data_IF_995248066302
#
_entry.id   IF_995248066302
#
_cell.length_a   1.000
_cell.length_b   1.000
_cell.length_c   1.000
_cell.angle_alpha   90.00
_cell.angle_beta   90.00
_cell.angle_gamma   90.00
#
_symmetry.space_group_name_H-M   'P 1'
#
loop_
_entity.id
_entity.type
_entity.pdbx_description
1 polymer ?
#
# COMPACT_ATOMS: atom_id res chain seq x y z
N UNK A 1 -7.41 -21.71 -1.43
CA UNK A 1 -6.69 -21.97 -0.02
C UNK A 1 -6.56 -20.55 0.46
N UNK A 2 -6.09 -19.97 1.62
CA UNK A 2 -5.66 -18.88 2.18
C UNK A 2 -4.25 -18.80 1.75
N UNK A 3 -4.13 -18.02 1.14
CA UNK A 3 -2.89 -17.27 0.76
C UNK A 3 -1.38 -17.18 1.56
N UNK A 4 -0.74 -17.83 2.33
CA UNK A 4 0.55 -17.31 3.44
C UNK A 4 1.61 -17.46 2.84
N UNK A 5 2.30 -16.53 3.59
CA UNK A 5 3.83 -16.23 3.69
C UNK A 5 4.42 -16.40 4.48
N UNK A 6 5.84 -16.60 5.07
CA UNK A 6 6.58 -16.92 5.69
C UNK A 6 7.10 -16.02 6.62
N UNK A 7 7.52 -15.24 7.46
CA UNK A 7 8.49 -13.84 8.09
C UNK A 7 9.24 -14.42 9.00
N UNK A 8 10.58 -13.63 8.54
CA UNK A 8 11.62 -14.31 9.51
C UNK A 8 11.98 -12.83 10.16
N UNK A 9 12.31 -12.51 11.54
CA UNK A 9 12.62 -11.50 12.17
C UNK A 9 13.73 -12.10 12.95
N UNK A 10 15.26 -11.20 12.39
CA UNK A 10 16.79 -11.88 13.12
C UNK A 10 16.71 -10.71 13.95
N UNK A 11 16.65 -10.86 15.32
CA UNK A 11 17.17 -9.65 16.57
C UNK A 11 18.70 -10.34 16.98
N UNK A 12 18.99 -9.31 17.98
CA UNK A 12 20.26 -9.73 18.40
C UNK A 12 20.61 -10.63 19.65
N UNK A 13 19.31 -11.48 20.31
CA UNK A 13 19.01 -12.49 21.46
C UNK A 13 18.32 -13.56 20.75
N UNK A 14 17.37 -13.44 19.88
CA UNK A 14 16.38 -14.51 19.24
C UNK A 14 16.03 -14.36 17.97
N UNK A 15 15.80 -15.21 17.18
CA UNK A 15 15.49 -15.31 16.12
C UNK A 15 13.84 -15.66 15.96
N UNK A 16 13.34 -15.34 15.32
CA UNK A 16 11.62 -15.63 15.55
C UNK A 16 11.27 -15.93 13.71
N UNK A 17 10.61 -16.83 13.70
CA UNK A 17 9.77 -17.67 12.46
C UNK A 17 8.38 -17.64 12.51
N UNK A 18 7.34 -16.70 11.65
CA UNK A 18 6.45 -16.88 12.06
C UNK A 18 5.53 -17.53 10.22
N UNK A 19 4.46 -18.30 10.45
CA UNK A 19 3.65 -18.08 8.74
C UNK A 19 2.53 -17.53 8.97
N UNK A 20 2.30 -16.56 8.19
CA UNK A 20 1.16 -15.39 8.56
C UNK A 20 0.50 -15.54 7.08
N UNK A 21 -0.83 -15.68 7.75
CA UNK A 21 -1.91 -15.17 6.23
C UNK A 21 -1.91 -13.57 5.64
N UNK A 22 -2.70 -13.32 4.40
CA UNK A 22 -2.25 -12.59 3.90
C UNK A 22 -3.67 -10.94 5.21
N UNK A 23 -4.14 -11.79 5.81
CA UNK A 23 -4.36 -10.61 6.63
C UNK A 23 -3.52 -10.54 7.92
N UNK A 24 -2.45 -10.71 8.09
CA UNK A 24 -1.75 -10.52 9.17
C UNK A 24 -1.84 -11.42 10.49
N UNK A 25 -2.77 -12.67 9.84
CA UNK A 25 -3.02 -13.38 11.54
C UNK A 25 -2.00 -14.56 11.62
N UNK A 26 -1.23 -15.12 12.46
CA UNK A 26 -0.17 -15.88 12.72
C UNK A 26 -1.00 -17.15 12.65
N UNK A 27 -0.26 -18.11 11.78
CA UNK A 27 -0.81 -19.55 11.73
C UNK A 27 0.26 -19.96 12.63
N UNK A 28 1.55 -20.29 12.30
CA UNK A 28 2.04 -21.35 12.96
C UNK A 28 3.39 -20.13 12.97
N UNK A 29 3.97 -21.06 14.33
CA UNK A 29 5.48 -20.10 15.05
C UNK A 29 6.36 -20.98 15.20
N UNK A 30 7.81 -20.49 15.39
CA UNK A 30 9.08 -21.01 15.40
C UNK A 30 10.31 -20.01 16.08
N UNK A 31 10.84 -20.64 16.95
CA UNK A 31 11.77 -19.71 17.07
C UNK A 31 13.15 -20.59 17.62
N UNK A 32 14.36 -19.54 17.40
CA UNK A 32 16.30 -20.04 17.78
C UNK A 32 16.58 -19.24 18.58
N UNK A 33 17.60 -19.50 19.55
CA UNK A 33 18.55 -18.29 20.23
C UNK A 33 19.48 -17.43 18.49
N UNK A 34 19.47 -16.34 18.96
CA UNK A 34 20.11 -16.27 17.66
C UNK A 34 22.01 -16.11 17.87
N UNK A 35 22.59 -15.64 16.91
CA UNK A 35 24.18 -15.86 17.15
C UNK A 35 24.98 -14.94 16.66
N UNK A 36 26.43 -14.59 17.15
CA UNK A 36 27.29 -13.54 16.27
C UNK A 36 27.56 -14.48 15.41
N UNK A 37 27.55 -15.52 15.09
CA UNK A 37 27.94 -15.90 13.61
C UNK A 37 27.21 -16.17 12.48
N UNK A 38 27.48 -15.92 11.37
CA UNK A 38 26.37 -15.26 10.30
C UNK A 38 26.64 -17.14 10.11
N UNK A 39 27.18 -17.69 9.91
CA UNK A 39 26.63 -19.00 9.57
C UNK A 39 25.79 -19.81 10.49
N UNK A 40 26.24 -19.62 11.47
CA UNK A 40 24.90 -20.54 12.18
C UNK A 40 23.84 -19.63 12.44
N UNK A 41 23.39 -18.20 12.11
CA UNK A 41 21.97 -17.65 12.06
C UNK A 41 21.75 -17.80 10.41
N UNK A 42 22.08 -18.16 9.63
CA UNK A 42 21.44 -18.88 8.18
C UNK A 42 20.95 -20.21 8.39
N UNK A 43 21.54 -21.06 9.26
CA UNK A 43 21.16 -22.19 9.01
C UNK A 43 20.17 -22.38 10.20
N UNK A 44 20.17 -21.27 11.36
CA UNK A 44 18.53 -21.64 11.88
C UNK A 44 17.56 -21.17 11.54
N UNK A 45 17.84 -19.58 10.63
CA UNK A 45 16.68 -19.60 9.90
C UNK A 45 16.45 -20.71 8.20
N UNK A 46 17.31 -21.38 7.85
CA UNK A 46 16.99 -22.13 7.38
C UNK A 46 16.04 -23.51 7.97
N UNK A 47 16.43 -23.82 8.92
CA UNK A 47 15.79 -24.80 9.93
C UNK A 47 14.37 -24.19 10.57
N UNK A 48 14.02 -23.08 10.67
CA UNK A 48 13.07 -22.62 11.31
C UNK A 48 11.67 -22.22 10.01
N UNK A 49 12.84 -22.02 9.38
CA UNK A 49 11.58 -21.71 7.69
C UNK A 49 10.89 -23.20 7.36
N UNK A 50 11.90 -23.99 7.50
CA UNK A 50 11.48 -25.72 7.38
C UNK A 50 10.33 -26.41 7.88
N UNK A 51 10.55 -25.84 8.81
CA UNK A 51 9.90 -26.80 10.15
C UNK A 51 8.00 -25.40 9.98
N UNK A 52 7.60 -24.35 9.30
CA UNK A 52 6.71 -23.78 8.93
C UNK A 52 6.37 -23.49 7.60
N UNK A 53 6.87 -24.08 6.44
CA UNK A 53 6.66 -24.39 5.58
C UNK A 53 5.79 -25.16 4.59
N UNK A 54 4.87 -24.69 3.93
CA UNK A 54 3.83 -26.14 3.29
C UNK A 54 3.48 -25.40 1.94
N UNK A 55 2.59 -26.33 1.54
CA UNK A 55 2.53 -25.92 0.29
C UNK A 55 1.34 -24.63 -0.35
N UNK A 56 1.27 -23.89 0.96
CA UNK A 56 0.21 -22.14 0.53
C UNK A 56 1.05 -21.29 1.02
N UNK A 57 2.05 -21.87 1.18
CA UNK A 57 3.53 -20.53 1.46
C UNK A 57 3.57 -20.02 -0.20
N UNK A 58 3.86 -18.77 -0.22
CA UNK A 58 3.36 -17.81 -1.21
C UNK A 58 5.42 -17.27 -1.56
N UNK A 59 5.85 -17.50 -0.59
CA UNK A 59 7.11 -16.26 -0.51
C UNK A 59 7.63 -16.30 1.54
N UNK A 60 9.18 -15.80 1.34
CA UNK A 60 9.57 -15.58 2.77
C UNK A 60 10.05 -14.05 2.24
N UNK A 61 9.76 -13.69 3.58
CA UNK A 61 10.38 -12.08 4.04
C UNK A 61 11.28 -12.52 5.15
N UNK A 62 12.09 -11.77 5.34
CA UNK A 62 13.45 -11.42 6.31
C UNK A 62 13.37 -9.78 6.75
N UNK A 63 13.17 -9.22 8.32
CA UNK A 63 13.53 -8.56 8.70
C UNK A 63 14.98 -8.68 8.95
N UNK A 64 16.63 -7.83 9.10
CA UNK A 64 17.54 -8.16 9.55
C UNK A 64 18.07 -6.75 10.39
N UNK A 65 18.46 -6.45 11.42
CA UNK A 65 19.09 -5.41 11.56
C UNK A 65 20.54 -5.04 11.08
N UNK A 66 20.24 -3.78 10.31
CA UNK A 66 21.17 -2.83 9.46
C UNK A 66 20.65 -2.87 8.14
N UNK A 67 21.50 -2.47 7.52
CA UNK A 67 21.19 -1.71 6.13
C UNK A 67 20.99 -2.79 5.42
N UNK A 68 20.25 -2.45 4.61
CA UNK A 68 19.01 -3.68 3.10
C UNK A 68 19.96 -2.77 1.85
N UNK A 69 20.13 -3.35 0.79
CA UNK A 69 19.77 -2.95 -0.68
C UNK A 69 18.82 -3.72 -1.07
N UNK A 70 17.34 -3.02 -0.58
CA UNK A 70 16.13 -4.06 -0.76
C UNK A 70 16.26 -4.50 -1.95
N UNK A 71 16.26 -3.72 -3.77
CA UNK A 71 15.99 -4.47 -4.94
C UNK A 71 17.22 -5.70 -5.01
N UNK A 72 17.92 -5.68 -4.62
CA UNK A 72 18.56 -6.84 -4.79
C UNK A 72 18.87 -8.23 -3.14
N UNK A 73 18.45 -7.47 -2.94
CA UNK A 73 18.35 -8.61 -1.05
C UNK A 73 19.16 -8.51 -0.76
N UNK A 74 20.31 -7.93 -1.03
CA UNK A 74 22.13 -7.61 -0.33
C UNK A 74 21.83 -6.92 0.96
N UNK A 75 22.33 -7.95 1.85
CA UNK A 75 22.69 -6.98 3.73
C UNK A 75 24.13 -6.27 3.74
N UNK A 76 23.14 -5.26 3.29
CA UNK A 76 24.79 -4.10 3.21
C UNK A 76 26.20 -4.07 4.64
N UNK A 77 25.17 -4.27 5.75
CA UNK A 77 26.09 -4.13 7.47
C UNK A 77 24.70 -4.51 8.06
N UNK A 78 25.17 -5.54 8.89
CA UNK A 78 24.73 -5.83 10.49
C UNK A 78 24.87 -4.81 11.90
N UNK A 79 23.63 -4.84 12.52
CA UNK A 79 23.99 -4.72 14.03
C UNK A 79 24.41 -5.29 14.75
N UNK A 80 24.06 -5.94 15.64
CA UNK A 80 24.75 -7.09 16.65
C UNK A 80 24.65 -8.55 15.66
N UNK A 81 24.43 -8.55 14.73
CA UNK A 81 24.49 -9.77 13.74
C UNK A 81 24.54 -9.50 12.24
N UNK A 82 25.80 -10.12 11.79
CA UNK A 82 26.12 -8.93 10.28
C UNK A 82 25.98 -10.51 9.56
N UNK A 83 24.76 -10.45 8.32
CA UNK A 83 24.78 -11.55 7.41
C UNK A 83 25.51 -10.66 5.86
N UNK A 84 25.97 -9.63 5.95
CA UNK A 84 26.61 -8.86 4.79
C UNK A 84 27.33 -9.83 3.89
N UNK A 85 28.18 -11.12 4.58
CA UNK A 85 29.00 -11.68 3.25
C UNK A 85 27.76 -13.22 3.09
N UNK A 86 27.21 -13.02 3.87
CA UNK A 86 26.14 -14.38 3.21
C UNK A 86 24.93 -14.00 2.34
N UNK A 87 24.79 -14.50 1.13
CA UNK A 87 23.93 -14.22 0.38
C UNK A 87 22.57 -14.97 0.35
N UNK A 88 22.01 -14.45 1.43
CA UNK A 88 20.86 -14.75 2.47
C UNK A 88 19.50 -14.87 1.28
N UNK A 89 19.48 -14.32 0.13
CA UNK A 89 18.27 -14.35 -0.33
C UNK A 89 18.59 -15.51 -1.60
N UNK A 90 19.71 -15.04 -2.24
CA UNK A 90 19.73 -16.86 -3.26
C UNK A 90 20.09 -18.28 -2.34
N UNK A 91 20.16 -17.88 -0.99
CA UNK A 91 20.79 -19.53 -0.85
C UNK A 91 19.61 -19.82 0.01
N UNK A 92 18.25 -19.09 0.59
CA UNK A 92 17.19 -19.42 0.86
C UNK A 92 16.19 -19.73 -0.67
N UNK A 93 16.43 -18.89 -1.69
CA UNK A 93 15.61 -19.15 -2.84
C UNK A 93 15.61 -21.07 -3.29
N UNK A 94 17.17 -21.10 -3.47
CA UNK A 94 17.84 -22.31 -4.04
C UNK A 94 17.58 -23.33 -2.71
N UNK A 95 17.13 -23.30 -2.29
CA UNK A 95 16.58 -24.23 -0.91
C UNK A 95 14.92 -24.63 -0.61
N UNK A 96 14.52 -23.63 -0.72
CA UNK A 96 12.66 -23.50 -0.49
C UNK A 96 11.65 -23.39 -1.97
N UNK A 97 12.57 -22.39 -2.93
CA UNK A 97 11.55 -22.73 -4.46
C UNK A 97 10.65 -21.27 -4.17
N UNK A 98 11.01 -20.60 -3.42
CA UNK A 98 10.15 -19.70 -2.82
C UNK A 98 11.11 -17.95 -3.01
N UNK A 99 9.97 -17.01 -3.64
CA UNK A 99 10.78 -15.54 -3.59
C UNK A 99 10.91 -14.98 -2.27
N UNK A 100 12.30 -14.46 -2.21
CA UNK A 100 12.67 -14.42 -1.12
C UNK A 100 12.66 -12.72 -0.82
N UNK A 101 12.50 -11.89 0.15
CA UNK A 101 12.22 -10.41 -0.04
C UNK A 101 13.04 -10.05 1.74
N UNK A 102 14.10 -9.62 1.70
CA UNK A 102 14.86 -9.00 2.73
C UNK A 102 14.97 -7.57 2.78
N UNK A 103 14.62 -7.13 4.20
CA UNK A 103 14.44 -5.60 4.39
C UNK A 103 15.49 -5.44 5.87
N UNK A 104 15.19 -4.05 6.31
CA UNK A 104 15.52 -3.42 7.63
C UNK A 104 14.25 -4.09 8.69
N UNK A 105 14.71 -4.51 9.88
CA UNK A 105 13.75 -4.76 10.81
C UNK A 105 12.78 -3.63 11.12
N UNK A 106 13.08 -2.79 11.03
CA UNK A 106 11.91 -1.02 11.66
C UNK A 106 11.17 -1.06 10.31
N UNK A 107 11.58 -1.30 8.98
CA UNK A 107 10.95 -1.40 8.03
C UNK A 107 10.11 -2.20 7.80
N UNK A 108 10.09 -3.49 8.22
CA UNK A 108 9.01 -4.51 8.46
C UNK A 108 8.26 -4.35 9.57
N UNK A 109 8.91 -3.83 10.74
CA UNK A 109 7.61 -3.15 11.62
C UNK A 109 6.59 -2.59 11.46
N UNK A 110 7.09 -1.31 10.30
CA UNK A 110 5.86 -0.29 10.22
C UNK A 110 4.81 -0.70 8.84
N UNK A 111 5.70 -2.24 8.04
CA UNK A 111 4.70 -2.39 7.07
C UNK A 111 3.81 -3.45 8.16
N UNK A 112 4.00 -3.63 8.90
CA UNK A 112 3.22 -4.88 10.18
C UNK A 112 1.80 -3.66 10.71
N UNK A 113 2.46 -2.33 11.38
CA UNK A 113 1.72 -1.57 11.88
C UNK A 113 0.72 -0.99 10.82
N UNK A 114 1.11 -0.45 9.79
CA UNK A 114 0.52 -0.15 8.75
C UNK A 114 -0.60 -0.94 8.52
N UNK A 115 -0.26 -1.99 8.35
CA UNK A 115 -1.40 -3.30 7.24
C UNK A 115 -2.39 -3.92 8.41
N UNK A 116 -2.12 -3.51 9.73
CA UNK A 116 -2.73 -5.01 10.88
C UNK A 116 -2.81 -3.90 12.17
N UNK A 117 -1.90 -2.63 12.09
CA UNK A 117 -1.70 -2.02 13.51
C UNK A 117 -1.96 -0.73 13.78
N UNK A 118 -1.32 0.00 14.26
CA UNK A 118 -1.79 1.20 14.51
C UNK A 118 -1.89 2.48 13.95
N UNK A 119 -1.09 1.81 12.43
CA UNK A 119 -0.86 3.02 11.48
C UNK A 119 -2.15 2.59 10.32
N UNK A 120 -3.16 1.46 10.32
CA UNK A 120 -4.03 1.03 9.84
C UNK A 120 -4.87 2.58 8.37
N UNK A 121 -5.45 2.71 7.36
CA UNK A 121 -5.58 3.31 6.65
C UNK A 121 -4.54 5.03 6.77
N UNK A 122 -3.58 4.96 7.32
CA UNK A 122 -2.58 5.66 7.00
C UNK A 122 -1.77 5.62 5.93
N UNK A 123 -1.40 6.20 5.02
CA UNK A 123 -0.92 6.41 3.76
C UNK A 123 0.93 6.93 3.65
N UNK A 124 0.85 8.00 5.22
CA UNK A 124 1.91 8.28 5.55
C UNK A 124 1.90 8.53 6.93
N UNK A 125 2.96 7.72 7.14
CA UNK A 125 3.45 7.51 8.72
C UNK A 125 5.10 7.43 8.93
N UNK A 126 5.34 7.67 10.78
CA UNK A 126 6.65 7.04 10.70
C UNK A 126 6.43 6.27 12.00
N UNK A 127 7.41 5.72 12.14
CA UNK A 127 7.98 4.94 13.49
C UNK A 127 9.15 4.88 14.39
N UNK A 128 9.13 5.29 15.09
CA UNK A 128 10.62 4.81 16.01
C UNK A 128 10.33 3.56 16.73
N UNK A 129 11.43 2.78 16.81
CA UNK A 129 11.57 1.64 17.31
C UNK A 129 12.48 2.02 18.75
N UNK A 130 11.94 1.53 20.20
CA UNK A 130 12.97 2.04 21.17
C UNK A 130 12.86 0.83 21.64
N UNK A 131 14.41 0.21 21.78
CA UNK A 131 15.21 -0.57 22.72
C UNK A 131 15.96 0.28 23.17
N UNK A 132 17.38 -1.02 22.68
CA UNK A 132 18.71 -0.70 23.40
C UNK A 132 19.17 0.24 23.07
N UNK A 133 18.87 0.83 21.44
CA UNK A 133 18.66 1.85 21.17
C UNK A 133 17.98 2.59 19.93
N UNK A 134 17.37 3.22 19.26
CA UNK A 134 16.65 4.32 18.99
C UNK A 134 17.06 3.76 17.25
N UNK A 135 15.76 2.89 16.92
CA UNK A 135 15.82 2.62 14.85
C UNK A 135 14.34 3.59 14.11
N UNK A 136 14.08 3.27 13.14
CA UNK A 136 12.91 3.67 12.62
C UNK A 136 12.79 3.40 10.99
N UNK A 137 11.84 3.84 10.90
CA UNK A 137 10.93 3.75 9.11
C UNK A 137 10.48 4.67 8.87
N UNK A 138 10.04 5.03 7.69
CA UNK A 138 9.11 6.22 7.08
C UNK A 138 8.59 5.10 5.76
N UNK A 139 6.65 5.44 6.10
CA UNK A 139 6.02 5.05 5.16
C UNK A 139 5.17 6.12 4.16
N UNK A 140 5.34 6.44 2.93
CA UNK A 140 5.68 7.70 1.99
C UNK A 140 4.01 7.02 1.08
N UNK A 141 2.92 7.30 0.72
CA UNK A 141 1.97 6.66 -0.45
C UNK A 141 1.73 5.56 -0.09
N UNK A 142 2.01 4.73 1.10
CA UNK A 142 1.33 3.67 1.70
C UNK A 142 2.59 2.39 1.41
N UNK A 143 3.81 3.07 0.93
CA UNK A 143 4.81 2.42 0.74
C UNK A 143 6.17 2.82 1.77
N UNK A 144 6.97 1.31 1.76
CA UNK A 144 8.11 2.15 2.53
C UNK A 144 9.26 2.84 2.13
N UNK A 145 9.39 4.10 2.65
CA UNK A 145 10.20 5.08 1.73
C UNK A 145 11.89 4.54 2.38
N UNK A 146 12.73 3.79 1.17
CA UNK A 146 13.64 4.11 1.84
C UNK A 146 14.76 5.44 1.27
N UNK A 147 14.66 6.23 0.42
CA UNK A 147 15.40 6.98 -0.40
C UNK A 147 16.37 6.22 -1.30
N UNK A 148 17.71 6.72 -0.84
CA UNK A 148 18.88 6.03 -1.93
C UNK A 148 19.30 5.08 -1.24
N UNK A 149 18.44 4.26 -0.57
CA UNK A 149 18.87 2.87 0.49
C UNK A 149 19.25 2.50 1.68
N UNK A 150 18.68 4.45 2.54
CA UNK A 150 19.10 4.39 3.78
C UNK A 150 18.39 5.22 4.87
N UNK A 151 17.24 5.63 3.99
CA UNK A 151 16.16 6.19 4.80
C UNK A 151 15.82 5.37 5.60
N UNK A 152 15.24 6.32 6.68
CA UNK A 152 14.58 5.66 7.76
C UNK A 152 15.53 5.57 9.52
N UNK A 153 16.47 6.24 9.53
CA UNK A 153 17.72 6.39 10.08
C UNK A 153 17.41 6.91 11.20
N UNK A 154 15.83 7.29 12.40
CA UNK A 154 15.65 7.96 12.84
C UNK A 154 16.23 8.46 14.17
N UNK A 155 16.97 6.97 14.79
CA UNK A 155 17.65 7.32 15.92
C UNK A 155 19.07 8.45 15.68
N UNK A 156 19.15 8.66 14.50
CA UNK A 156 20.51 9.15 14.24
C UNK A 156 20.11 11.08 14.40
N UNK A 157 18.84 11.56 14.39
CA UNK A 157 18.57 12.61 14.16
C UNK A 157 19.03 13.25 15.65
N UNK A 158 19.70 14.20 15.22
CA UNK A 158 20.99 15.38 15.89
C UNK A 158 19.67 16.43 16.71
N UNK A 159 19.57 15.57 18.16
CA UNK A 159 19.16 16.23 19.04
C UNK A 159 19.55 17.86 20.20
N UNK A 160 20.85 17.40 20.04
CA UNK A 160 21.89 18.06 20.90
C UNK A 160 23.54 18.14 19.85
N UNK A 161 23.58 19.35 19.44
CA UNK A 161 24.83 19.40 18.93
C UNK A 161 25.92 18.99 19.67
N UNK A 162 26.08 19.44 20.41
CA UNK A 162 27.41 19.42 21.64
C UNK A 162 27.29 17.98 22.47
N UNK A 163 25.77 17.46 22.63
CA UNK A 163 25.86 16.19 22.89
C UNK A 163 26.46 15.07 23.40
N UNK A 164 26.04 13.49 23.84
CA UNK A 164 27.07 12.44 23.68
C UNK A 164 27.54 11.69 22.22
N UNK A 165 28.70 11.32 22.22
CA UNK A 165 29.12 10.84 21.43
C UNK A 165 28.05 9.36 20.65
N UNK A 166 27.61 9.45 19.10
CA UNK A 166 27.51 8.54 18.72
C UNK A 166 28.02 7.42 17.91
N UNK A 167 27.64 5.84 18.06
CA UNK A 167 28.18 5.22 17.24
C UNK A 167 28.26 5.99 15.48
N UNK A 168 27.19 6.36 15.05
CA UNK A 168 27.23 6.80 13.66
C UNK A 168 28.63 7.96 13.44
N UNK A 169 29.15 8.72 14.46
CA UNK A 169 30.07 9.27 14.05
C UNK A 169 30.24 11.07 14.61
N UNK A 170 28.85 10.54 14.92
CA UNK A 170 28.20 12.63 15.26
C UNK A 170 27.84 12.54 16.91
N UNK A 171 27.77 14.05 16.99
CA UNK A 171 27.13 14.04 18.51
C UNK A 171 25.69 14.20 18.70
N UNK A 172 25.16 14.11 20.16
CA UNK A 172 23.75 14.07 20.33
C UNK A 172 22.66 13.71 19.39
N UNK A 173 22.48 12.54 19.02
CA UNK A 173 21.77 12.03 18.07
C UNK A 173 20.30 11.44 19.30
N UNK A 174 19.43 11.13 19.10
CA UNK A 174 18.22 11.38 19.86
C UNK A 174 18.59 9.92 20.64
N UNK A 175 19.08 8.86 19.72
CA UNK A 175 19.38 7.66 20.68
C UNK A 175 19.88 7.54 21.52
N UNK A 176 21.14 8.12 21.86
CA UNK A 176 22.29 8.75 22.47
C UNK A 176 21.39 9.41 24.12
N UNK A 177 20.40 9.75 23.99
CA UNK A 177 19.74 10.27 25.09
C UNK A 177 18.37 9.86 25.49
N UNK A 178 17.69 8.85 24.52
CA UNK A 178 16.29 8.75 24.52
C UNK A 178 15.94 7.06 24.44
N UNK A 179 17.29 6.72 24.45
CA UNK A 179 17.25 4.71 24.15
C UNK A 179 16.65 3.98 25.60
N UNK A 180 16.84 2.96 25.60
CA UNK A 180 16.74 2.27 26.76
C UNK A 180 18.03 2.14 27.40
N UNK A 181 19.13 2.34 26.40
CA UNK A 181 20.49 2.88 26.67
C UNK A 181 21.01 3.50 27.90
N UNK A 182 20.18 4.98 27.26
CA UNK A 182 20.18 5.96 27.24
C UNK A 182 19.80 6.86 28.78
N UNK A 183 17.94 5.60 28.95
CA UNK A 183 17.46 5.74 29.84
C UNK A 183 18.39 4.83 31.38
N UNK A 184 18.89 3.79 31.01
CA UNK A 184 19.41 3.35 32.20
C UNK A 184 20.82 4.86 32.76
N UNK A 185 21.67 4.78 32.05
CA UNK A 185 22.41 5.75 32.46
C UNK A 185 21.39 7.02 33.27
N UNK A 186 20.83 7.35 32.67
CA UNK A 186 19.27 8.41 33.60
C UNK A 186 18.96 8.02 34.78
N UNK A 187 18.87 6.77 34.73
CA UNK A 187 18.82 6.01 36.56
C UNK A 187 19.97 5.83 37.35
N UNK A 188 21.01 5.60 36.58
CA UNK A 188 22.13 5.52 37.12
C UNK A 188 22.62 7.08 38.12
N UNK A 189 22.51 7.69 36.96
CA UNK A 189 23.04 9.48 37.37
C UNK A 189 22.12 9.85 38.26
N UNK A 190 20.51 9.61 38.92
CA UNK A 190 19.66 9.49 39.59
C UNK A 190 19.72 8.66 40.93
N UNK A 191 20.95 8.39 40.70
CA UNK A 191 21.58 7.55 41.70
C UNK A 191 20.14 6.23 42.22
N UNK A 192 19.46 6.08 41.00
CA UNK A 192 18.01 4.53 41.61
C UNK A 192 18.84 3.71 41.08
N UNK A 193 18.48 2.42 41.53
CA UNK A 193 18.62 0.93 41.33
C UNK A 193 18.26 0.55 39.72
N UNK A 194 19.73 -0.07 39.52
CA UNK A 194 19.73 -0.54 38.03
C UNK A 194 18.30 -0.96 37.56
N UNK A 195 17.86 -1.96 38.69
CA UNK A 195 16.50 -2.49 38.29
C UNK A 195 14.99 -1.81 38.09
N UNK A 196 15.25 -0.38 38.29
CA UNK A 196 14.51 0.73 37.84
C UNK A 196 14.11 0.68 36.54
N UNK A 197 12.92 0.56 36.20
CA UNK A 197 12.13 0.61 34.87
C UNK A 197 11.18 1.35 34.28
N UNK A 198 10.98 2.05 33.21
CA UNK A 198 10.61 2.92 32.03
C UNK A 198 9.19 3.06 33.32
N UNK A 199 8.15 2.18 33.41
CA UNK A 199 6.75 1.85 34.15
C UNK A 199 7.03 2.04 35.73
N UNK A 200 8.12 1.65 36.34
CA UNK A 200 8.11 2.08 37.77
C UNK A 200 8.32 3.46 37.57
N UNK A 201 8.93 4.46 36.85
CA UNK A 201 9.68 5.69 36.89
C UNK A 201 7.89 6.03 36.77
N UNK A 202 7.45 6.09 35.60
CA UNK A 202 5.85 6.65 35.12
C UNK A 202 4.90 6.89 36.71
N UNK A 203 5.00 5.85 36.95
CA UNK A 203 3.74 5.07 38.21
C UNK A 203 4.46 6.65 40.07
N UNK A 204 5.88 6.11 39.75
CA UNK A 204 6.35 7.07 40.65
C UNK A 204 6.06 8.55 40.38
N UNK A 205 5.77 9.14 39.06
CA UNK A 205 5.84 10.29 38.77
C UNK A 205 4.26 10.75 38.66
N UNK A 206 3.10 9.60 38.57
CA UNK A 206 2.05 9.41 38.89
C UNK A 206 1.57 10.01 40.35
N UNK A 207 2.66 9.20 41.34
CA UNK A 207 2.83 9.53 42.64
C UNK A 207 3.33 11.03 43.27
N UNK A 208 3.86 11.81 42.08
CA UNK A 208 4.51 13.29 42.54
C UNK A 208 5.73 12.90 43.00
N UNK A 209 6.60 12.13 42.79
CA UNK A 209 8.03 11.79 42.79
C UNK A 209 8.90 12.72 41.85
N UNK A 210 9.21 13.70 42.08
CA UNK A 210 10.45 14.39 41.37
C UNK A 210 11.39 14.37 41.10
N UNK A 211 12.25 13.21 41.77
CA UNK A 211 13.39 12.75 40.91
C UNK A 211 12.60 11.28 39.56
N UNK A 212 12.01 10.81 39.58
CA UNK A 212 10.81 9.98 38.72
C UNK A 212 11.13 11.27 37.60
N UNK A 213 10.32 12.19 37.89
CA UNK A 213 9.84 13.19 36.60
C UNK A 213 11.07 13.74 36.40
N UNK A 214 11.88 14.03 37.08
CA UNK A 214 13.42 14.81 36.05
C UNK A 214 14.07 13.45 35.32
N UNK A 215 14.01 12.18 35.91
CA UNK A 215 14.47 10.71 34.66
C UNK A 215 14.03 11.14 33.80
N UNK A 216 12.76 10.82 33.92
CA UNK A 216 11.59 10.79 32.33
C UNK A 216 11.33 11.77 31.51
N UNK A 217 11.86 12.57 32.46
CA UNK A 217 11.85 14.42 31.45
C UNK A 217 13.25 14.04 30.56
N UNK A 218 14.09 14.30 31.36
CA UNK A 218 15.51 13.93 30.87
C UNK A 218 15.61 13.08 29.46
N UNK A 219 14.84 11.86 29.63
CA UNK A 219 14.49 10.75 28.80
C UNK A 219 13.66 11.44 27.40
N UNK A 220 12.79 11.81 27.82
CA UNK A 220 11.21 12.09 26.95
C UNK A 220 11.97 13.23 26.26
N UNK A 221 12.44 14.77 26.44
CA UNK A 221 12.66 15.40 26.03
C UNK A 221 13.09 15.70 24.75
N UNK A 222 14.28 15.17 24.69
CA UNK A 222 15.08 15.04 23.57
C UNK A 222 14.19 14.07 22.32
N UNK A 223 13.65 13.10 22.46
CA UNK A 223 12.40 12.40 21.79
C UNK A 223 11.41 13.20 21.37
N UNK A 224 10.74 14.18 22.09
CA UNK A 224 9.77 14.81 21.48
C UNK A 224 11.13 16.08 20.41
N UNK A 225 11.71 16.48 20.92
CA UNK A 225 12.87 18.00 19.43
C UNK A 225 12.86 16.68 18.27
N UNK A 226 12.89 15.23 18.12
CA UNK A 226 13.15 14.47 16.79
C UNK A 226 11.35 14.23 16.48
N UNK A 227 10.48 14.01 17.11
CA UNK A 227 9.45 13.92 16.96
C UNK A 227 9.21 15.23 16.25
N UNK A 228 9.07 16.35 16.69
CA UNK A 228 8.83 17.38 16.26
C UNK A 228 9.77 18.11 14.47
N UNK A 229 10.98 17.61 15.03
CA UNK A 229 11.60 17.38 13.85
C UNK A 229 11.22 16.39 12.16
N UNK A 230 10.77 15.28 12.82
CA UNK A 230 9.92 14.43 11.82
C UNK A 230 8.41 15.51 11.39
N UNK A 231 7.91 15.53 12.58
CA UNK A 231 6.72 16.29 11.99
C UNK A 231 6.74 17.40 10.67
N UNK A 232 8.00 18.38 11.51
CA UNK A 232 7.44 19.25 10.60
C UNK A 232 8.66 18.65 9.03
N UNK A 233 9.33 17.97 8.77
CA UNK A 233 9.82 17.40 7.62
C UNK A 233 9.08 16.34 6.80
N UNK A 234 8.22 15.60 7.55
CA UNK A 234 7.28 14.72 6.74
C UNK A 234 5.90 14.81 6.58
N UNK A 235 5.48 15.83 7.70
CA UNK A 235 4.01 15.82 7.63
C UNK A 235 3.21 14.73 8.19
N UNK A 236 3.85 13.33 8.71
CA UNK A 236 3.25 12.14 8.63
C UNK A 236 1.47 12.56 9.00
N UNK A 237 0.51 11.38 8.85
CA UNK A 237 -0.38 11.57 9.67
C UNK A 237 -0.41 10.63 11.06
N UNK A 238 0.42 9.97 11.18
CA UNK A 238 0.74 9.10 12.23
C UNK A 238 2.32 9.11 12.63
N UNK A 239 2.52 9.23 13.54
CA UNK A 239 3.89 8.50 14.27
C UNK A 239 3.51 7.89 15.57
N UNK A 240 4.63 6.33 14.98
CA UNK A 240 3.93 5.01 15.76
C UNK A 240 5.55 5.21 16.71
N UNK A 241 5.26 4.86 17.93
CA UNK A 241 6.27 4.53 18.87
C UNK A 241 6.04 3.03 19.26
N UNK A 242 7.21 2.25 18.85
CA UNK A 242 7.58 0.95 18.69
C UNK A 242 8.91 0.55 19.43
N UNK A 243 8.83 -0.92 19.34
CA UNK A 243 10.26 -1.50 20.71
C UNK A 243 10.11 -2.15 21.71
N UNK A 244 10.72 -2.09 22.79
CA UNK A 244 9.84 -3.01 24.16
C UNK A 244 9.59 -1.59 24.94
N UNK A 245 9.86 -0.68 24.84
CA UNK A 245 9.74 0.93 25.16
C UNK A 245 8.60 1.96 24.40
N UNK A 246 8.40 1.48 23.72
CA UNK A 246 7.69 2.41 22.55
C UNK A 246 5.85 3.06 23.65
N UNK A 247 5.63 2.04 24.47
CA UNK A 247 4.43 3.00 25.58
C UNK A 247 4.74 3.29 26.36
N UNK A 248 5.55 3.06 26.99
CA UNK A 248 6.27 4.23 27.94
C UNK A 248 7.04 5.19 27.51
N UNK A 249 7.43 5.54 26.32
CA UNK A 249 7.78 6.37 25.78
C UNK A 249 6.55 7.10 25.96
N UNK A 250 5.31 7.09 24.85
CA UNK A 250 4.27 7.76 24.57
C UNK A 250 4.19 8.28 25.82
N UNK A 251 3.69 7.69 27.12
CA UNK A 251 3.31 7.54 28.56
C UNK A 251 4.09 8.80 29.11
N UNK A 252 5.49 8.60 28.82
CA UNK A 252 6.47 9.31 29.54
C UNK A 252 6.60 11.47 28.15
N UNK A 253 5.81 11.03 27.26
CA UNK A 253 6.03 12.30 26.17
C UNK A 253 4.34 13.27 26.54
N UNK A 254 3.82 12.45 27.36
CA UNK A 254 2.15 13.24 27.70
C UNK A 254 2.32 14.75 28.08
N UNK A 255 3.08 14.70 29.32
CA UNK A 255 3.52 16.49 29.35
C UNK A 255 3.73 16.96 28.42
N UNK A 256 4.18 16.59 27.59
CA UNK A 256 4.66 17.68 26.61
C UNK A 256 4.40 17.41 24.70
N UNK A 257 3.34 18.33 24.86
CA UNK A 257 2.10 18.47 23.50
C UNK A 257 3.05 18.89 22.33
N UNK A 258 2.64 18.91 21.39
CA UNK A 258 2.88 19.69 20.34
C UNK A 258 2.44 21.05 20.26
N UNK A 259 3.21 22.30 20.22
CA UNK A 259 3.64 23.20 20.43
C UNK A 259 3.37 24.10 18.41
N UNK A 260 3.73 23.27 17.81
CA UNK A 260 3.11 23.58 16.24
C UNK A 260 1.60 23.61 16.07
N UNK A 261 1.38 24.89 15.07
CA UNK A 261 0.22 24.98 14.56
C UNK A 261 0.18 25.02 12.97
N UNK A 262 1.31 24.33 12.47
CA UNK A 262 1.86 24.20 11.20
C UNK A 262 1.29 23.07 10.79
N UNK A 263 1.49 22.27 11.03
CA UNK A 263 1.34 20.45 11.06
C UNK A 263 0.29 19.57 12.15
N UNK A 264 -0.09 18.84 11.99
CA UNK A 264 -0.92 18.25 12.97
C UNK A 264 -0.38 16.44 13.00
N UNK A 265 -0.47 15.71 13.70
CA UNK A 265 0.20 14.07 13.46
C UNK A 265 -0.60 13.41 14.65
N UNK A 266 -0.72 12.47 14.24
CA UNK A 266 -1.28 11.55 15.87
C UNK A 266 -0.03 10.91 16.61
N UNK A 267 0.16 10.73 17.60
CA UNK A 267 1.35 10.17 18.38
C UNK A 267 0.57 9.05 19.10
N UNK A 268 0.80 7.86 18.93
CA UNK A 268 0.33 6.46 19.02
C UNK A 268 1.84 5.24 19.68
N UNK A 269 1.36 4.30 20.45
CA UNK A 269 2.17 3.20 20.75
C UNK A 269 1.92 2.57 19.52
N UNK A 270 2.96 1.20 19.15
CA UNK A 270 2.89 0.64 18.10
C UNK A 270 1.51 -0.82 19.08
N UNK A 271 0.72 -1.83 18.14
CA UNK A 271 -0.32 -1.92 18.25
C UNK A 271 0.42 -3.54 18.31
N UNK A 272 1.23 -4.02 17.45
CA UNK A 272 1.19 -5.42 17.35
C UNK A 272 2.62 -5.89 18.41
N UNK A 273 3.97 -5.14 18.80
CA UNK A 273 4.43 -5.44 19.72
C UNK A 273 5.70 -6.16 19.45
N UNK A 274 5.90 -7.02 19.76
CA UNK A 274 7.04 -8.13 19.99
C UNK A 274 6.99 -8.64 18.32
N UNK A 275 5.63 -8.75 17.87
CA UNK A 275 5.25 -9.69 16.67
C UNK A 275 5.63 -8.82 15.39
N UNK A 276 5.61 -7.41 15.96
CA UNK A 276 5.69 -6.57 14.25
C UNK A 276 6.48 -7.19 13.35
N UNK A 277 7.49 -7.15 13.72
CA UNK A 277 9.07 -8.22 12.66
C UNK A 277 8.44 -8.84 11.93
N UNK A 278 7.95 -9.84 12.47
CA UNK A 278 7.61 -11.48 11.85
C UNK A 278 6.45 -11.06 11.12
N UNK A 279 5.47 -10.36 11.10
CA UNK A 279 4.30 -10.04 10.48
C UNK A 279 4.78 -9.12 9.45
N UNK A 280 5.10 -8.03 9.23
CA UNK A 280 5.86 -7.25 8.35
C UNK A 280 6.31 -7.91 7.24
N UNK A 281 7.50 -8.71 8.37
CA UNK A 281 8.45 -9.70 7.50
C UNK A 281 7.31 -10.66 6.08
N UNK A 282 6.80 -11.21 6.86
CA UNK A 282 6.11 -11.77 5.89
C UNK A 282 5.12 -11.28 4.99
N UNK A 283 4.45 -10.22 5.39
CA UNK A 283 3.30 -9.36 4.38
C UNK A 283 4.06 -8.61 3.43
N UNK A 284 5.47 -8.32 3.90
CA UNK A 284 6.23 -7.80 2.96
C UNK A 284 6.62 -9.08 1.61
N UNK A 285 6.59 -9.82 1.76
CA UNK A 285 7.15 -10.92 1.16
C UNK A 285 5.50 -12.23 0.55
N UNK A 286 4.02 -11.09 0.52
CA UNK A 286 3.23 -11.43 -0.27
C UNK A 286 3.55 -11.18 -1.41
N UNK A 287 3.74 -11.62 -2.56
CA UNK A 287 3.21 -10.99 -3.70
C UNK A 287 2.76 -9.87 -3.74
N UNK A 288 3.24 -8.38 -3.72
CA UNK A 288 2.16 -7.56 -4.19
C UNK A 288 1.37 -8.03 -5.69
N UNK A 289 0.50 -7.73 -5.01
CA UNK A 289 -0.70 -7.30 -6.68
C UNK A 289 0.36 -6.39 -7.22
N UNK A 290 0.63 -6.56 -8.00
CA UNK A 290 1.39 -5.41 -9.09
C UNK A 290 -0.38 -4.42 -9.02
N UNK A 291 0.03 -3.16 -9.07
CA UNK A 291 -1.30 -2.30 -8.88
C UNK A 291 -1.61 -2.86 -10.58
N UNK A 292 -2.47 -3.56 -10.72
CA UNK A 292 -2.48 -3.77 -12.56
C UNK A 292 -3.46 -2.19 -12.84
N UNK A 293 -3.21 -2.49 -14.39
CA UNK A 293 -3.84 -1.36 -14.81
C UNK A 293 -5.61 -1.95 -14.75
N UNK A 294 -6.40 -0.84 -14.50
CA UNK A 294 -7.71 -0.95 -13.93
C UNK A 294 -8.57 -0.06 -15.01
N UNK A 295 -9.49 -0.72 -15.25
CA UNK A 295 -10.46 -0.15 -16.30
C UNK A 295 -12.14 -0.16 -15.65
N UNK A 296 -12.46 0.51 -15.95
CA UNK A 296 -14.21 1.23 -15.56
C UNK A 296 -14.76 0.95 -17.15
N UNK A 297 -15.43 -0.21 -17.59
CA UNK A 297 -15.85 -0.37 -18.79
C UNK A 297 -17.59 0.53 -18.42
N UNK A 298 -17.66 1.27 -19.50
CA UNK A 298 -18.87 2.34 -18.97
C UNK A 298 -19.58 1.67 -20.65
N UNK A 299 -20.36 0.98 -20.35
CA UNK A 299 -21.18 0.22 -21.24
C UNK A 299 -22.21 0.77 -21.58
N UNK A 300 -23.19 0.11 -22.46
CA UNK A 300 -24.60 0.13 -22.65
C UNK A 300 -24.40 0.55 -24.54
N UNK A 301 -25.81 0.38 -25.39
CA UNK A 301 -26.36 0.22 -26.54
C UNK A 301 -26.27 1.53 -26.86
N UNK A 302 -25.89 2.03 -28.07
CA UNK A 302 -25.93 3.90 -28.68
C UNK A 302 -27.28 4.02 -27.95
N UNK A 303 -26.71 5.45 -27.30
CA UNK A 303 -27.82 6.46 -26.77
C UNK A 303 -28.61 5.79 -25.67
N UNK A 304 -27.82 4.62 -24.65
CA UNK A 304 -28.36 4.98 -23.81
C UNK A 304 -27.58 5.50 -22.32
N UNK A 305 -26.94 6.84 -23.14
CA UNK A 305 -26.77 7.85 -22.14
C UNK A 305 -25.13 7.52 -21.16
N UNK A 306 -24.46 6.47 -21.63
CA UNK A 306 -23.16 6.01 -21.11
C UNK A 306 -22.10 7.00 -21.61
N UNK A 307 -21.93 7.98 -22.14
CA UNK A 307 -20.72 9.54 -22.38
C UNK A 307 -21.18 10.30 -21.97
N UNK A 308 -22.63 10.70 -21.22
CA UNK A 308 -22.94 11.54 -20.21
C UNK A 308 -21.91 11.16 -18.26
N UNK A 309 -22.67 9.50 -18.10
CA UNK A 309 -22.32 8.75 -16.89
C UNK A 309 -20.53 8.72 -17.49
N UNK A 310 -19.89 8.67 -18.37
CA UNK A 310 -18.38 8.19 -18.81
C UNK A 310 -17.90 9.91 -17.87
N UNK A 311 -17.87 11.01 -18.46
CA UNK A 311 -17.70 12.04 -18.14
C UNK A 311 -18.04 12.80 -16.61
N UNK A 312 -19.20 12.26 -16.02
CA UNK A 312 -19.11 12.24 -14.68
C UNK A 312 -18.34 12.09 -14.15
N UNK A 313 -18.27 10.58 -13.97
CA UNK A 313 -17.06 9.74 -13.46
C UNK A 313 -16.08 10.37 -13.65
N UNK A 314 -15.44 10.94 -14.87
CA UNK A 314 -14.21 11.44 -15.06
C UNK A 314 -14.10 12.47 -14.25
N UNK A 315 -14.63 13.36 -14.45
CA UNK A 315 -15.07 15.04 -13.81
C UNK A 315 -14.86 14.64 -12.01
N UNK A 316 -15.34 13.35 -11.71
CA UNK A 316 -15.52 13.00 -10.06
C UNK A 316 -14.28 12.20 -9.54
N UNK A 317 -13.48 11.55 -10.91
CA UNK A 317 -12.19 10.92 -10.34
C UNK A 317 -10.99 11.26 -10.79
N UNK A 318 -10.82 12.13 -11.89
CA UNK A 318 -10.11 12.78 -12.19
C UNK A 318 -9.28 11.72 -13.27
N UNK A 319 -9.82 10.04 -13.48
CA UNK A 319 -9.04 9.48 -14.65
C UNK A 319 -9.74 9.29 -15.70
N UNK A 320 -8.49 9.54 -16.91
CA UNK A 320 -8.75 10.02 -18.46
C UNK A 320 -10.12 8.51 -18.86
N UNK A 321 -10.34 9.36 -20.11
CA UNK A 321 -11.32 8.80 -20.53
C UNK A 321 -11.29 8.19 -21.90
N UNK A 322 -11.41 7.49 -22.52
CA UNK A 322 -11.35 6.85 -23.89
C UNK A 322 -12.64 6.65 -23.99
N UNK A 323 -12.98 7.21 -25.23
CA UNK A 323 -14.83 6.88 -25.91
C UNK A 323 -14.29 6.27 -27.60
N UNK A 324 -15.03 5.04 -27.47
CA UNK A 324 -14.73 5.32 -28.91
C UNK A 324 -15.49 6.09 -30.02
N UNK A 325 -16.62 6.68 -30.31
CA UNK A 325 -16.36 7.91 -30.86
C UNK A 325 -15.35 9.41 -30.80
N UNK A 326 -14.69 9.34 -29.71
CA UNK A 326 -13.57 10.38 -29.23
C UNK A 326 -12.89 9.79 -30.64
N UNK A 327 -12.06 8.23 -30.32
CA UNK A 327 -11.34 8.07 -31.43
C UNK A 327 -11.71 7.81 -32.79
N UNK A 328 -12.80 7.34 -33.36
CA UNK A 328 -13.38 6.87 -34.14
C UNK A 328 -13.92 8.40 -35.32
N UNK A 329 -14.26 9.00 -34.56
CA UNK A 329 -14.74 10.70 -35.40
C UNK A 329 -13.67 11.20 -36.47
N UNK A 330 -12.67 11.99 -35.86
CA UNK A 330 -11.30 11.93 -36.48
C UNK A 330 -11.12 11.72 -37.41
N UNK A 331 -11.22 10.42 -37.97
CA UNK A 331 -10.76 9.54 -38.90
C UNK A 331 -12.34 9.70 -40.14
N UNK A 332 -13.40 10.10 -39.35
CA UNK A 332 -14.37 10.25 -40.35
C UNK A 332 -14.76 11.14 -40.80
N UNK A 333 -13.77 12.18 -40.19
CA UNK A 333 -13.74 13.51 -40.94
C UNK A 333 -12.91 13.61 -41.97
N UNK A 334 -11.48 12.69 -42.25
CA UNK A 334 -10.58 12.77 -43.42
C UNK A 334 -11.22 11.85 -44.47
N UNK A 335 -11.87 10.62 -43.92
CA UNK A 335 -12.05 9.50 -44.64
C UNK A 335 -13.65 9.77 -45.47
N UNK A 336 -13.18 10.52 -46.79
CA UNK A 336 -14.46 10.21 -48.24
C UNK A 336 -15.00 9.15 -48.02
N UNK A 337 -16.98 9.04 -48.00
CA UNK A 337 -17.54 7.72 -48.53
C UNK A 337 -17.37 6.54 -47.36
N UNK A 338 -18.02 6.42 -46.32
CA UNK A 338 -17.85 5.55 -45.12
C UNK A 338 -19.41 4.94 -45.53
N UNK A 339 -19.11 3.45 -46.11
CA UNK A 339 -20.59 2.42 -45.73
C UNK A 339 -20.57 1.43 -44.59
N UNK A 340 -20.99 0.93 -44.15
CA UNK A 340 -21.86 0.48 -43.03
C UNK A 340 -20.54 -0.98 -43.15
N UNK A 341 -20.49 -1.73 -43.86
CA UNK A 341 -18.74 -2.79 -42.95
C UNK A 341 -18.00 -1.60 -43.28
N UNK A 342 -17.38 -0.82 -43.43
CA UNK A 342 -16.02 0.12 -43.10
C UNK A 342 -16.62 0.90 -41.58
N UNK A 343 -17.29 1.24 -41.41
CA UNK A 343 -17.70 1.70 -40.27
C UNK A 343 -17.66 0.71 -38.75
N UNK A 344 -17.75 -0.50 -39.24
CA UNK A 344 -17.88 -1.56 -38.61
C UNK A 344 -16.72 -1.96 -37.93
N UNK A 345 -15.37 -2.00 -39.52
CA UNK A 345 -14.23 -1.95 -39.46
C UNK A 345 -13.79 -1.07 -38.71
N UNK A 346 -13.99 0.09 -38.84
CA UNK A 346 -13.08 1.24 -38.04
C UNK A 346 -13.54 1.50 -36.52
N UNK A 347 -14.48 0.80 -36.50
CA UNK A 347 -15.41 0.79 -34.68
C UNK A 347 -14.58 -0.27 -34.10
N UNK A 348 -13.80 -1.52 -35.10
CA UNK A 348 -13.19 -2.57 -34.45
C UNK A 348 -11.52 -1.73 -33.75
N UNK A 349 -11.42 -1.14 -35.02
CA UNK A 349 -10.19 -0.69 -34.95
C UNK A 349 -9.77 0.38 -33.83
N UNK A 350 -11.09 0.93 -33.46
CA UNK A 350 -10.96 2.12 -33.05
C UNK A 350 -11.02 1.16 -31.34
N UNK A 351 -11.20 0.24 -31.45
CA UNK A 351 -11.22 -0.57 -30.12
C UNK A 351 -10.13 -1.19 -29.62
N UNK A 352 -9.27 -1.54 -31.09
CA UNK A 352 -7.88 -1.84 -30.67
C UNK A 352 -6.89 -0.98 -30.20
N UNK A 353 -7.51 0.26 -30.77
CA UNK A 353 -6.02 1.18 -30.59
C UNK A 353 -6.55 1.96 -28.93
N UNK A 354 -7.48 1.65 -28.56
CA UNK A 354 -7.94 2.33 -27.21
C UNK A 354 -7.78 1.25 -25.85
N UNK A 355 -7.33 -0.35 -26.28
CA UNK A 355 -6.92 -0.87 -25.28
C UNK A 355 -4.94 -0.82 -25.47
N UNK A 356 -4.89 -0.63 -26.94
CA UNK A 356 -3.10 -0.26 -27.32
C UNK A 356 -2.68 0.81 -26.22
N UNK A 357 -3.35 2.29 -26.19
CA UNK A 357 -3.06 3.28 -25.44
C UNK A 357 -3.11 2.40 -24.15
N UNK A 358 -3.98 1.81 -23.15
CA UNK A 358 -4.14 1.27 -21.98
C UNK A 358 -2.74 0.42 -21.65
N UNK A 359 -2.47 -0.75 -22.62
CA UNK A 359 -1.44 -1.56 -22.60
C UNK A 359 0.15 -0.35 -22.47
N UNK A 360 0.34 0.19 -22.87
CA UNK A 360 1.32 1.26 -22.64
C UNK A 360 1.37 2.57 -21.45
N UNK A 361 0.37 2.21 -20.92
CA UNK A 361 0.25 2.89 -19.21
C UNK A 361 0.88 2.43 -18.02
N UNK A 362 1.39 3.10 -17.43
CA UNK A 362 2.22 2.89 -16.10
C UNK A 362 1.18 1.35 -15.21
N UNK A 363 1.77 0.96 -14.92
CA UNK A 363 0.74 -0.08 -13.47
C UNK A 363 0.17 0.72 -12.60
N UNK A 364 -0.86 1.11 -12.22
CA UNK A 364 -1.65 1.03 -11.26
C UNK A 364 -2.12 2.08 -11.98
N UNK A 365 -2.75 2.65 -13.34
CA UNK A 365 -3.35 3.39 -14.31
C UNK A 365 -4.77 2.96 -14.10
N UNK A 366 -5.69 3.64 -13.94
CA UNK A 366 -7.17 3.34 -14.27
C UNK A 366 -7.43 4.47 -14.85
N UNK A 367 -8.21 3.55 -16.08
CA UNK A 367 -9.11 4.60 -17.31
C UNK A 367 -10.40 4.59 -17.08
N UNK A 368 -11.24 5.09 -17.75
CA UNK A 368 -12.85 5.10 -18.01
C UNK A 368 -12.49 4.51 -19.58
N UNK A 369 -13.46 3.78 -19.97
CA UNK A 369 -13.64 3.53 -21.03
C UNK A 369 -15.21 3.03 -21.49
N UNK A 370 -15.94 4.28 -22.76
CA UNK A 370 -16.97 4.14 -22.92
C UNK A 370 -17.03 3.85 -24.52
N UNK A 371 -17.98 2.69 -24.13
CA UNK A 371 -17.96 1.78 -25.56
C UNK A 371 -19.15 1.32 -25.84
N UNK A 372 -19.78 1.02 -26.69
CA UNK A 372 -21.00 -0.62 -26.27
C UNK A 372 -19.99 -1.81 -26.66
N UNK A 373 -19.82 -2.50 -25.88
CA UNK A 373 -18.88 -3.22 -26.56
C UNK A 373 -19.35 -4.75 -26.69
N UNK A 374 -20.71 -5.24 -27.06
CA UNK A 374 -21.52 -5.95 -27.73
C UNK A 374 -21.51 -6.07 -28.93
N UNK A 375 -20.88 -4.70 -29.68
CA UNK A 375 -20.28 -4.85 -31.33
C UNK A 375 -19.26 -6.00 -31.47
N UNK A 376 -19.11 -6.56 -30.57
CA UNK A 376 -17.45 -7.22 -31.08
C UNK A 376 -17.69 -8.61 -30.22
N UNK A 377 -17.48 -10.00 -30.83
CA UNK A 377 -17.35 -10.82 -29.85
C UNK A 377 -16.42 -10.98 -28.64
N UNK A 378 -17.33 -11.49 -27.60
CA UNK A 378 -16.58 -11.65 -26.58
C UNK A 378 -15.13 -11.64 -26.22
N UNK A 379 -14.55 -13.12 -26.80
CA UNK A 379 -12.93 -13.59 -27.38
C UNK A 379 -12.26 -12.92 -27.71
N UNK A 380 -13.10 -11.64 -28.51
CA UNK A 380 -12.21 -10.70 -29.06
C UNK A 380 -11.81 -9.35 -28.06
N UNK A 381 -12.62 -9.17 -27.20
CA UNK A 381 -12.53 -8.31 -26.29
C UNK A 381 -11.75 -8.90 -24.95
N UNK A 382 -12.05 -10.36 -24.80
CA UNK A 382 -10.88 -10.73 -23.52
C UNK A 382 -9.80 -10.60 -24.36
N UNK A 383 -9.15 -10.88 -25.48
CA UNK A 383 -8.24 -11.21 -25.78
C UNK A 383 -7.49 -9.37 -25.97
N UNK A 384 -8.01 -8.47 -25.84
CA UNK A 384 -7.36 -6.98 -25.82
C UNK A 384 -7.48 -6.71 -24.32
N UNK A 385 -7.99 -7.27 -23.82
CA UNK A 385 -8.00 -7.13 -22.24
C UNK A 385 -6.74 -7.97 -21.39
N UNK A 386 -6.56 -8.47 -22.24
CA UNK A 386 -5.58 -9.69 -21.92
C UNK A 386 -3.85 -8.92 -22.28
N UNK A 387 -4.36 -8.79 -23.47
CA UNK A 387 -3.07 -7.89 -24.02
C UNK A 387 -2.62 -6.71 -23.55
N UNK A 388 -3.66 -6.13 -22.88
CA UNK A 388 -3.42 -4.65 -22.69
C UNK A 388 -2.69 -4.78 -20.80
N UNK A 389 -3.07 -5.90 -20.46
CA UNK A 389 -2.29 -6.34 -18.96
C UNK A 389 -2.73 -5.71 -18.23
N UNK A 390 -4.55 -5.73 -18.21
CA UNK A 390 -5.67 -5.30 -17.58
C UNK A 390 -5.93 -6.46 -16.40
N UNK A 391 -5.31 -6.06 -14.97
CA UNK A 391 -5.75 -7.09 -13.99
C UNK A 391 -6.99 -6.88 -13.11
N UNK A 392 -7.75 -5.71 -13.29
CA UNK A 392 -9.02 -5.68 -12.55
C UNK A 392 -10.01 -4.16 -13.06
N UNK A 393 -11.17 -5.11 -13.67
CA UNK A 393 -12.00 -4.39 -14.38
C UNK A 393 -13.27 -4.05 -13.51
N UNK A 394 -14.21 -2.99 -13.66
CA UNK A 394 -15.33 -2.91 -13.14
C UNK A 394 -16.40 -2.35 -14.56
N UNK A 395 -17.26 -2.80 -14.43
CA UNK A 395 -18.39 -2.21 -15.26
C UNK A 395 -19.89 -1.57 -15.20
N UNK A 396 -20.03 -0.51 -15.81
CA UNK A 396 -20.88 0.56 -15.51
C UNK A 396 -22.06 0.03 -16.57
N UNK A 397 -22.47 -0.80 -16.44
CA UNK A 397 -24.06 -0.73 -17.32
C UNK A 397 -25.13 0.77 -17.53
N UNK A 398 -25.06 1.20 -18.66
CA UNK A 398 -25.87 2.57 -18.99
C UNK A 398 -27.49 1.54 -19.53
N UNK A 399 -28.26 1.72 -18.79
CA UNK A 399 -29.72 1.33 -19.27
C UNK A 399 -31.04 2.13 -19.60
N UNK A 400 -31.40 2.48 -20.39
CA UNK A 400 -33.19 3.47 -20.70
C UNK A 400 -33.90 2.96 -21.29
N UNK A 401 -35.06 3.23 -20.83
CA UNK A 401 -36.41 2.14 -21.72
C UNK A 401 -36.11 2.36 -23.31
N UNK A 402 -36.43 1.14 -23.96
CA UNK A 402 -35.94 0.94 -25.30
C UNK A 402 -36.38 2.14 -26.13
N UNK A 403 -37.69 2.58 -26.10
CA UNK A 403 -38.49 3.58 -27.09
C UNK A 403 -37.58 4.82 -26.69
N UNK A 404 -37.03 5.42 -25.20
CA UNK A 404 -36.35 6.24 -25.11
C UNK A 404 -34.46 6.53 -25.80
N UNK A 405 -34.25 5.42 -25.95
CA UNK A 405 -33.07 5.15 -26.60
C UNK A 405 -32.93 5.35 -28.12
N UNK A 406 -34.58 4.75 -28.66
CA UNK A 406 -34.76 5.26 -29.88
C UNK A 406 -34.96 6.36 -30.64
N UNK A 407 -36.32 7.80 -29.57
CA UNK A 407 -36.06 8.74 -29.60
C UNK A 407 -34.67 9.70 -29.34
N UNK A 408 -34.24 9.24 -27.88
CA UNK A 408 -32.65 9.77 -27.78
C UNK A 408 -31.44 9.88 -29.40
N UNK A 409 -31.70 8.78 -29.82
CA UNK A 409 -31.11 8.64 -30.98
C UNK A 409 -31.46 9.08 -32.05
N UNK A 410 -32.79 9.35 -32.62
CA UNK A 410 -33.49 9.76 -33.67
C UNK A 410 -32.73 11.48 -33.32
N UNK A 411 -33.68 12.34 -32.18
CA UNK A 411 -32.75 13.40 -32.03
C UNK A 411 -31.25 13.70 -32.75
N UNK A 412 -30.30 12.84 -32.12
CA UNK A 412 -29.20 13.06 -32.75
C UNK A 412 -28.44 12.99 -33.67
N UNK A 413 -29.31 12.13 -34.74
CA UNK A 413 -29.32 11.78 -36.08
C UNK A 413 -28.90 13.36 -37.28
N UNK A 414 -29.54 14.22 -36.38
CA UNK A 414 -29.32 15.35 -37.30
C UNK A 414 -27.59 15.78 -37.04
N UNK A 415 -26.98 15.88 -36.40
CA UNK A 415 -26.03 16.26 -35.81
C UNK A 415 -24.45 15.67 -36.11
N UNK A 416 -25.13 14.06 -36.15
CA UNK A 416 -23.70 12.71 -36.60
C UNK A 416 -22.92 13.26 -38.00
N UNK A 417 -22.06 13.16 -38.30
CA UNK A 417 -21.21 13.14 -38.90
C UNK A 417 -21.59 11.67 -40.13
N UNK A 418 -21.08 11.77 -41.52
CA UNK A 418 -21.64 11.15 -42.75
C UNK A 418 -20.80 9.51 -42.03
N UNK A 419 -21.71 8.71 -42.65
CA UNK A 419 -20.89 6.95 -41.80
C UNK A 419 -21.72 6.36 -40.79
N UNK A 420 -22.59 7.36 -40.07
CA UNK A 420 -23.52 6.81 -38.82
C UNK A 420 -24.80 6.34 -39.26
N UNK A 421 -24.99 5.14 -38.71
CA UNK A 421 -26.79 5.19 -39.37
C UNK A 421 -27.69 6.08 -38.98
N UNK A 422 -28.72 6.12 -40.35
CA UNK A 422 -29.57 6.82 -40.04
C UNK A 422 -30.94 6.60 -39.62
N UNK A 423 -32.01 7.20 -39.33
CA UNK A 423 -32.95 6.95 -38.46
C UNK A 423 -33.65 5.76 -39.08
N UNK A 424 -33.21 4.79 -39.70
CA UNK A 424 -33.32 3.73 -40.66
C UNK A 424 -32.75 2.84 -39.10
N UNK A 425 -32.25 3.41 -38.75
CA UNK A 425 -31.66 1.87 -37.79
C UNK A 425 -32.67 2.09 -36.62
N UNK A 426 -33.38 2.93 -35.79
CA UNK A 426 -33.96 3.43 -34.67
C UNK A 426 -34.80 2.00 -34.56
N UNK A 427 -35.61 1.15 -35.26
CA UNK A 427 -36.40 -0.02 -34.95
C UNK A 427 -35.28 -1.22 -34.44
N UNK A 428 -33.94 -0.95 -34.84
CA UNK A 428 -33.31 -2.17 -35.23
C UNK A 428 -32.15 -2.02 -33.57
N UNK A 429 -32.41 -0.45 -33.44
CA UNK A 429 -31.74 -0.10 -32.13
C UNK A 429 -33.01 -0.57 -30.39
N UNK A 430 -33.82 -0.39 -31.04
CA UNK A 430 -35.17 -0.30 -30.21
C UNK A 430 -35.04 -1.86 -29.71
N UNK A 431 -35.04 -2.74 -30.54
CA UNK A 431 -34.92 -4.27 -30.29
C UNK A 431 -33.76 -4.81 -29.72
N UNK A 432 -32.74 -3.77 -29.86
CA UNK A 432 -31.17 -5.14 -29.20
C UNK A 432 -31.57 -4.00 -28.16
N UNK A 433 -31.72 -2.94 -27.70
CA UNK A 433 -31.94 -2.59 -26.53
C UNK A 433 -32.86 -3.15 -25.45
N UNK A 434 -34.00 -3.93 -25.95
CA UNK A 434 -34.31 -4.90 -25.26
C UNK A 434 -34.06 -6.18 -24.77
N UNK A 435 -32.95 -6.72 -25.54
CA UNK A 435 -32.13 -7.74 -25.12
C UNK A 435 -30.72 -7.74 -24.91
N UNK A 436 -30.18 -6.36 -24.94
CA UNK A 436 -29.05 -6.35 -24.80
C UNK A 436 -28.75 -6.46 -23.11
N UNK A 437 -27.27 -6.94 -22.85
CA UNK A 437 -26.77 -7.26 -21.17
C UNK A 437 -25.74 -6.62 -21.10
N UNK A 438 -25.09 -6.67 -19.85
CA UNK A 438 -23.64 -6.54 -19.37
C UNK A 438 -22.64 -7.48 -19.81
N UNK A 439 -21.75 -6.87 -20.32
CA UNK A 439 -20.50 -8.11 -20.47
C UNK A 439 -19.56 -8.44 -19.20
N UNK A 440 -19.85 -8.60 -18.42
CA UNK A 440 -19.81 -9.18 -17.36
C UNK A 440 -18.15 -9.53 -17.45
N UNK A 441 -17.11 -8.39 -17.92
CA UNK A 441 -15.76 -9.08 -17.76
C UNK A 441 -15.18 -8.48 -16.42
N UNK A 442 -16.00 -7.87 -15.50
CA UNK A 442 -15.94 -8.05 -13.89
C UNK A 442 -17.46 -7.38 -13.01
N UNK A 443 -17.27 -7.21 -12.07
CA UNK A 443 -18.67 -6.64 -11.19
C UNK A 443 -19.05 -5.63 -12.25
N UNK A 444 -20.76 -5.85 -11.82
CA UNK A 444 -21.52 -5.18 -12.55
C UNK A 444 -21.95 -3.36 -11.39
N UNK A 445 -22.21 -2.50 -11.45
CA UNK A 445 -23.25 -1.43 -11.65
C UNK A 445 -23.72 -0.98 -12.63
N UNK A 446 -25.46 -0.90 -12.19
CA UNK A 446 -26.53 -0.88 -13.23
C UNK A 446 -26.30 0.57 -13.38
N UNK A 447 -26.59 1.25 -14.28
CA UNK A 447 -27.24 2.73 -13.84
C UNK A 447 -28.34 3.28 -14.63
N UNK A 448 -29.35 3.24 -14.15
CA UNK A 448 -30.53 3.92 -15.12
C UNK A 448 -30.51 5.46 -15.56
N UNK A 449 -30.50 5.50 -16.89
CA UNK A 449 -30.12 7.28 -17.15
C UNK A 449 -31.09 8.01 -17.60
N UNK A 450 -32.35 7.46 -17.15
CA UNK A 450 -33.56 8.48 -16.96
C UNK A 450 -33.22 9.38 -15.58
N UNK A 451 -32.69 8.81 -14.45
CA UNK A 451 -32.25 9.62 -13.34
C UNK A 451 -30.83 10.39 -13.58
N UNK A 452 -30.51 11.04 -12.28
CA UNK A 452 -29.79 11.72 -12.08
C UNK A 452 -28.58 11.06 -11.77
N UNK A 453 -27.06 10.92 -12.15
CA UNK A 453 -26.36 10.31 -11.99
C UNK A 453 -25.61 10.61 -10.62
N UNK A 454 -26.03 9.53 -9.55
CA UNK A 454 -25.51 8.76 -8.60
C UNK A 454 -23.71 8.60 -8.42
N UNK A 455 -22.91 9.86 -8.71
CA UNK A 455 -21.66 9.68 -8.50
C UNK A 455 -21.42 9.06 -7.09
N UNK A 456 -21.95 9.50 -5.96
CA UNK A 456 -21.91 8.88 -5.14
C UNK A 456 -21.03 7.34 -4.70
N UNK A 457 -22.83 6.29 -5.09
CA UNK A 457 -22.90 5.21 -4.98
C UNK A 457 -21.78 4.66 -6.24
N UNK A 458 -21.76 5.18 -6.93
CA UNK A 458 -20.82 4.30 -8.18
C UNK A 458 -19.29 4.62 -7.67
N UNK A 459 -18.95 5.57 -7.03
CA UNK A 459 -17.34 5.82 -6.70
C UNK A 459 -16.92 4.74 -5.57
N UNK A 460 -18.36 4.29 -4.65
CA UNK A 460 -18.44 3.12 -3.27
C UNK A 460 -18.23 2.22 -3.89
N UNK A 461 -19.25 1.40 -5.42
CA UNK A 461 -18.54 0.19 -6.02
C UNK A 461 -17.63 0.82 -6.28
N UNK A 462 -16.97 0.96 -7.31
CA UNK A 462 -15.50 1.14 -7.86
C UNK A 462 -14.19 1.19 -6.97
N UNK A 463 -14.67 1.98 -5.33
CA UNK A 463 -13.35 1.36 -4.30
C UNK A 463 -13.77 0.18 -3.91
N UNK A 464 -14.67 -0.18 -3.70
CA UNK A 464 -15.17 -1.70 -3.36
C UNK A 464 -14.13 -2.80 -4.21
N UNK A 465 -14.41 -2.41 -5.48
CA UNK A 465 -13.67 -3.68 -6.68
C UNK A 465 -12.59 -3.62 -6.95
N UNK A 466 -12.09 -1.84 -6.98
CA UNK A 466 -10.08 -1.85 -7.13
C UNK A 466 -9.68 -2.10 -5.95
N UNK A 467 -10.11 -1.80 -4.31
CA UNK A 467 -9.47 -1.68 -3.48
C UNK A 467 -9.89 -2.88 -2.74
N UNK A 468 -10.67 -3.78 -3.13
CA UNK A 468 -11.52 -5.03 -2.15
C UNK A 468 -11.55 -4.73 -1.17
N UNK A 469 -12.96 -5.87 -0.21
CA UNK A 469 -13.23 -5.58 1.49
C UNK A 469 -12.11 -4.99 1.74
N UNK A 470 -12.18 -3.15 2.07
CA UNK A 470 -12.03 -2.67 3.42
C UNK A 470 -12.19 -3.82 4.47
N UNK A 471 -11.13 -4.76 5.41
CA UNK A 471 -11.16 -5.13 6.61
C UNK A 471 -11.37 -4.38 7.17
N UNK A 472 -12.50 -3.09 7.12
CA UNK A 472 -13.29 -2.92 8.76
C UNK A 472 -12.95 -3.70 9.72
N UNK A 473 -12.03 -4.26 11.02
CA UNK A 473 -12.63 -4.43 11.60
C UNK A 473 -13.33 -3.85 12.41
N UNK A 474 -14.04 -5.09 13.78
CA UNK A 474 -15.71 -4.94 14.01
C UNK A 474 -16.33 -4.07 13.80
#
# INVERSE_FOLDING_TARGET
MIRTTVGVDIGGTNIRAARVGADGKILARARAASSTDPTVVIERVEALVAGIDDETVQGIGIGVPGQVHFASGRVLSGGYVDLSAVPVRERLEARFGRNVVIDNDGNMALVAEARCGAAVGRSHAAMLTIGTGIGGAILVDGSIFRGAGAAGQLGHIVVDPQGLPCKCGRNGCVETMSSGTALGRHIAEAGLPAATTAASLLERRASGDALADKVLRSWAQPLRAAIDSLAATLHPQTIVLGGGLGSEAVAALSPYPDKSSWFSYELVAASLGDDAGVIGAALTALPSRRAGKRLVMVNGVPASGKSSVAAGLAKATGWPVLSLDTIKNPFLEEIETVDRPFNRKLGRASLKAMFAVLGEAPDGATFIMDAWFGFQPREFVQDLIDAAGIDTIAEIWCSAPPELIGDRYSTRTASRLPGHPGPEYVPELVALASRAEPSRFGPVHEVDTTAALDTITIRKFLEQVFDGPRACGP
#
